data_IF_427974600033
#
_entry.id   IF_427974600033
#
_cell.length_a   1.000
_cell.length_b   1.000
_cell.length_c   1.000
_cell.angle_alpha   90.00
_cell.angle_beta   90.00
_cell.angle_gamma   90.00
#
_symmetry.space_group_name_H-M   'P 1'
#
loop_
_entity.id
_entity.type
_entity.pdbx_description
1 polymer ?
#
# COMPACT_ATOMS: atom_id res chain seq x y z
N UNK A 1 -23.95 16.97 16.29
CA UNK A 1 -24.20 15.61 15.75
C UNK A 1 -23.22 14.97 15.34
N UNK A 2 -23.81 13.48 15.87
CA UNK A 2 -22.59 12.38 16.07
C UNK A 2 -22.38 11.86 14.25
N UNK A 3 -20.70 12.09 13.43
CA UNK A 3 -20.55 11.94 12.41
C UNK A 3 -21.02 10.03 12.57
N UNK A 4 -21.38 9.69 11.30
CA UNK A 4 -21.10 8.54 11.13
C UNK A 4 -19.69 7.92 9.67
N UNK A 5 -19.09 7.46 10.41
CA UNK A 5 -18.37 6.87 9.63
C UNK A 5 -17.65 5.54 9.48
N UNK A 6 -17.74 4.99 8.02
CA UNK A 6 -17.68 3.67 7.76
C UNK A 6 -16.08 3.46 7.32
N UNK A 7 -15.00 2.36 7.98
CA UNK A 7 -14.03 1.94 7.79
C UNK A 7 -13.69 0.99 6.92
N UNK A 8 -13.39 0.56 5.53
CA UNK A 8 -12.45 -0.90 5.51
C UNK A 8 -11.10 -0.83 5.75
N UNK A 9 -11.04 -2.25 5.58
CA UNK A 9 -9.59 -2.54 5.19
C UNK A 9 -9.11 -2.99 3.37
N UNK A 10 -8.35 -3.03 3.40
CA UNK A 10 -8.16 -2.93 1.91
C UNK A 10 -7.28 -4.44 0.98
N UNK A 11 -6.51 -4.96 1.94
CA UNK A 11 -5.81 -6.01 1.11
C UNK A 11 -7.06 -7.54 1.65
N UNK A 12 -7.52 -8.59 0.92
CA UNK A 12 -8.65 -9.44 1.18
C UNK A 12 -9.93 -8.99 1.70
N UNK A 13 -10.37 -7.99 1.48
CA UNK A 13 -11.55 -7.06 1.88
C UNK A 13 -12.01 -6.54 0.77
N UNK A 14 -10.99 -5.53 0.28
CA UNK A 14 -11.52 -4.32 -0.94
C UNK A 14 -10.81 -5.10 -2.01
N UNK A 15 -9.69 -5.51 -2.53
CA UNK A 15 -9.02 -5.76 -3.11
C UNK A 15 -8.47 -7.24 -2.57
N UNK A 16 -8.52 -8.34 -3.76
CA UNK A 16 -8.71 -10.15 -3.65
C UNK A 16 -7.24 -10.26 -3.56
N UNK A 17 -6.32 -9.60 -3.24
CA UNK A 17 -5.12 -10.12 -2.78
C UNK A 17 -3.82 -9.03 -2.09
N UNK A 18 -2.54 -9.34 -1.98
CA UNK A 18 -1.65 -8.44 -1.19
C UNK A 18 -0.97 -7.31 -1.95
N UNK A 19 -2.06 -6.39 -2.34
CA UNK A 19 -1.13 -5.13 -2.73
C UNK A 19 0.25 -4.76 -2.96
N UNK A 20 1.02 -5.10 -1.54
CA UNK A 20 2.26 -4.80 -1.34
C UNK A 20 2.83 -6.31 -2.59
N UNK A 21 2.61 -7.43 -2.35
CA UNK A 21 3.10 -8.60 -3.07
C UNK A 21 2.84 -8.13 -4.76
N UNK A 22 1.83 -8.10 -4.35
CA UNK A 22 1.48 -8.05 -5.95
C UNK A 22 1.92 -6.43 -6.88
N UNK A 23 2.23 -6.00 -6.15
CA UNK A 23 3.15 -4.73 -6.57
C UNK A 23 4.28 -4.66 -7.24
N UNK A 24 5.01 -5.80 -6.11
CA UNK A 24 6.71 -6.30 -6.10
C UNK A 24 6.40 -7.70 -7.28
N UNK A 25 5.39 -8.10 -7.61
CA UNK A 25 4.96 -9.18 -8.76
C UNK A 25 5.51 -8.38 -10.34
N UNK A 26 4.44 -7.24 -9.79
CA UNK A 26 4.38 -6.11 -11.69
C UNK A 26 5.70 -5.87 -11.78
N UNK A 27 6.37 -5.25 -10.63
CA UNK A 27 7.40 -4.89 -11.04
C UNK A 27 8.39 -5.66 -11.36
N UNK A 28 8.57 -7.23 -11.00
CA UNK A 28 9.11 -8.52 -11.60
C UNK A 28 9.09 -8.32 -13.07
N UNK A 29 7.96 -8.14 -13.17
CA UNK A 29 7.41 -7.90 -14.66
C UNK A 29 7.98 -7.22 -15.51
N UNK A 30 8.44 -5.24 -14.98
CA UNK A 30 8.83 -4.93 -16.14
C UNK A 30 10.14 -4.59 -16.09
N UNK A 31 11.28 -5.17 -14.19
CA UNK A 31 12.67 -4.93 -14.58
C UNK A 31 12.66 -6.39 -14.03
N UNK A 32 13.01 -7.54 -14.56
CA UNK A 32 13.46 -8.80 -14.17
C UNK A 32 14.53 -8.98 -13.36
N UNK A 33 15.65 -8.33 -14.07
CA UNK A 33 17.14 -8.51 -13.72
C UNK A 33 17.34 -7.61 -12.32
N UNK A 34 16.25 -6.44 -11.74
CA UNK A 34 16.72 -5.50 -10.79
C UNK A 34 15.94 -6.47 -9.97
N UNK A 35 14.88 -7.37 -10.03
CA UNK A 35 13.98 -7.77 -9.66
C UNK A 35 15.03 -8.88 -8.66
N UNK A 36 15.27 -9.65 -9.71
CA UNK A 36 15.91 -11.06 -9.23
C UNK A 36 17.19 -10.43 -8.46
N UNK A 37 18.08 -9.64 -8.74
CA UNK A 37 19.41 -8.31 -8.16
C UNK A 37 18.80 -8.63 -6.76
N UNK A 38 17.71 -7.87 -6.69
CA UNK A 38 16.92 -7.38 -5.59
C UNK A 38 16.61 -8.54 -4.61
N UNK A 39 15.77 -9.57 -4.77
CA UNK A 39 15.44 -10.77 -4.17
C UNK A 39 16.92 -11.56 -3.38
N UNK A 40 18.00 -11.68 -4.40
CA UNK A 40 18.68 -12.14 -3.97
C UNK A 40 19.10 -11.23 -2.45
N UNK A 41 19.53 -10.44 -2.75
CA UNK A 41 19.91 -9.58 -1.63
C UNK A 41 19.00 -9.14 -0.37
N UNK A 42 17.82 -9.17 -0.54
CA UNK A 42 16.41 -9.63 0.59
C UNK A 42 16.41 -10.71 1.37
N UNK A 43 17.20 -11.91 0.55
CA UNK A 43 16.68 -13.21 1.59
C UNK A 43 17.24 -13.25 2.89
N UNK A 44 18.38 -12.36 3.36
CA UNK A 44 18.97 -12.17 4.40
C UNK A 44 17.92 -11.43 5.34
N UNK A 45 17.51 -10.70 4.55
CA UNK A 45 16.32 -9.33 5.52
C UNK A 45 15.16 -10.62 6.18
N UNK A 46 14.28 -11.26 5.07
CA UNK A 46 13.53 -12.49 5.16
C UNK A 46 14.10 -13.70 6.80
N UNK A 47 15.52 -13.78 6.87
CA UNK A 47 15.60 -14.62 7.71
C UNK A 47 16.10 -14.15 8.75
N UNK A 48 16.58 -12.83 8.81
CA UNK A 48 17.03 -12.00 10.19
C UNK A 48 15.39 -11.52 11.00
N UNK A 49 14.48 -11.13 10.07
CA UNK A 49 12.70 -11.21 10.55
C UNK A 49 12.40 -12.51 11.29
N UNK A 50 12.69 -13.80 10.56
CA UNK A 50 12.17 -15.11 11.22
C UNK A 50 13.13 -15.52 12.33
N UNK A 51 14.46 -15.32 12.44
CA UNK A 51 14.70 -15.05 13.89
C UNK A 51 14.94 -13.73 14.40
N UNK A 52 14.10 -13.31 14.52
CA UNK A 52 13.70 -12.00 15.18
C UNK A 52 14.62 -10.68 15.66
N UNK A 53 15.49 -11.03 14.94
CA UNK A 53 16.50 -9.93 15.00
C UNK A 53 16.17 -8.30 14.18
N UNK A 54 15.33 -8.62 13.28
CA UNK A 54 14.08 -7.40 12.88
C UNK A 54 13.20 -7.16 13.29
N UNK A 55 12.35 -6.59 13.29
CA UNK A 55 10.83 -6.24 13.13
C UNK A 55 9.81 -6.14 11.62
N UNK A 56 8.73 -6.65 11.47
CA UNK A 56 8.01 -6.05 10.71
C UNK A 56 7.89 -4.62 9.96
N UNK A 57 8.58 -3.90 10.89
CA UNK A 57 8.64 -2.29 9.97
C UNK A 57 9.70 -2.39 9.75
N UNK A 58 11.01 -3.14 10.18
CA UNK A 58 12.24 -2.95 9.77
C UNK A 58 12.36 -3.63 8.19
N UNK A 59 11.46 -5.08 8.31
CA UNK A 59 11.49 -5.66 7.24
C UNK A 59 10.91 -4.69 6.18
N UNK A 60 9.71 -4.33 6.19
CA UNK A 60 8.90 -3.42 5.03
C UNK A 60 9.66 -2.79 4.38
N UNK A 61 10.75 -1.67 5.42
CA UNK A 61 11.46 -0.73 4.88
C UNK A 61 12.16 -0.98 4.00
N UNK A 62 13.27 -2.29 4.62
CA UNK A 62 13.87 -3.07 3.70
C UNK A 62 13.67 -3.68 2.55
N UNK A 63 12.02 -3.98 2.44
CA UNK A 63 11.51 -4.47 0.73
C UNK A 63 11.37 -3.38 -0.28
N UNK A 64 10.67 -2.29 0.48
CA UNK A 64 10.36 -1.24 -0.82
C UNK A 64 11.64 -0.04 -0.96
N UNK A 65 13.67 -0.67 -1.27
CA UNK A 65 14.70 -0.30 -1.31
C UNK A 65 14.41 -0.35 -3.11
N UNK A 66 13.78 -1.44 -3.16
CA UNK A 66 13.83 -1.39 -4.66
C UNK A 66 13.44 0.05 -5.61
N UNK A 67 12.53 1.03 -4.94
CA UNK A 67 12.14 1.84 -5.32
C UNK A 67 12.73 3.37 -5.07
N UNK A 68 14.04 2.86 -4.28
CA UNK A 68 15.00 4.72 -4.09
C UNK A 68 15.54 4.58 -5.15
N UNK A 69 15.74 3.97 -6.13
CA UNK A 69 16.89 4.60 -7.43
C UNK A 69 15.85 5.23 -8.42
N UNK A 70 14.60 4.85 -8.45
CA UNK A 70 13.48 5.71 -9.81
C UNK A 70 13.21 6.56 -9.33
N UNK A 71 12.98 7.61 -10.45
CA UNK A 71 12.80 8.79 -10.24
C UNK A 71 11.63 8.78 -9.74
N UNK A 72 10.58 10.02 -9.57
CA UNK A 72 9.31 10.52 -9.24
C UNK A 72 8.24 9.78 -10.09
N UNK A 73 8.41 10.15 -11.67
CA UNK A 73 7.74 9.68 -12.66
C UNK A 73 7.62 8.40 -12.82
N UNK A 74 8.82 7.53 -12.65
CA UNK A 74 8.88 6.34 -13.11
C UNK A 74 8.36 5.85 -11.95
N UNK A 75 8.17 6.13 -10.62
CA UNK A 75 7.60 5.60 -9.54
C UNK A 75 5.64 5.75 -9.74
N UNK A 76 5.55 7.01 -10.42
CA UNK A 76 4.41 7.28 -10.21
C UNK A 76 3.63 6.73 -11.69
N UNK A 77 4.27 6.13 -12.73
CA UNK A 77 4.02 5.23 -13.81
C UNK A 77 4.30 3.81 -13.54
N UNK A 78 5.22 3.37 -13.04
CA UNK A 78 4.58 1.77 -12.17
C UNK A 78 3.22 1.75 -11.19
N UNK A 79 2.73 2.77 -10.24
CA UNK A 79 1.87 1.94 -9.11
C UNK A 79 0.78 2.41 -10.85
N UNK A 80 0.87 3.16 -11.73
CA UNK A 80 -0.34 4.08 -12.25
C UNK A 80 -0.83 2.54 -13.35
N UNK A 81 0.64 1.86 -14.17
CA UNK A 81 0.40 0.48 -14.98
C UNK A 81 0.02 -0.89 -13.76
N UNK A 82 0.79 -1.00 -12.45
CA UNK A 82 0.12 -1.57 -11.66
C UNK A 82 -1.54 -1.51 -11.42
N UNK A 83 -1.99 -0.73 -11.44
CA UNK A 83 -4.03 -0.41 -10.75
C UNK A 83 -4.51 -0.69 -12.37
N UNK A 84 -3.23 -0.14 -13.37
CA UNK A 84 -3.89 -0.70 -14.78
C UNK A 84 -4.72 -2.18 -14.92
N UNK A 85 -3.50 -3.25 -14.34
CA UNK A 85 -3.34 -4.39 -14.83
C UNK A 85 -3.82 -5.24 -13.55
N UNK A 86 -3.85 -4.64 -12.13
CA UNK A 86 -4.26 -5.71 -10.89
C UNK A 86 -5.33 -4.75 -10.09
N UNK A 87 -5.88 -3.72 -10.72
CA UNK A 87 -7.50 -3.01 -10.24
C UNK A 87 -8.89 -3.93 -10.41
N UNK A 88 -8.34 -4.95 -11.32
CA UNK A 88 -9.37 -5.78 -11.91
C UNK A 88 -9.42 -6.80 -10.58
N UNK A 89 -8.64 -7.05 -9.70
CA UNK A 89 -8.62 -8.04 -8.50
C UNK A 89 -9.70 -7.08 -7.16
N UNK A 90 -9.82 -6.13 -7.73
CA UNK A 90 -11.24 -5.61 -6.75
C UNK A 90 -12.45 -6.37 -6.66
N UNK A 91 -12.80 -6.67 -5.63
CA UNK A 91 -14.00 -7.47 -5.85
C UNK A 91 -15.61 -6.63 -5.96
N UNK A 92 -16.12 -7.53 -7.25
CA UNK A 92 -17.21 -6.62 -7.49
C UNK A 92 -18.14 -5.62 -6.97
N UNK A 93 -18.78 -6.78 -5.48
CA UNK A 93 -19.35 -5.97 -4.81
C UNK A 93 -18.88 -4.17 -4.32
N UNK A 94 -17.53 -4.52 -4.40
CA UNK A 94 -17.37 -3.10 -3.30
C UNK A 94 -17.69 -1.78 -3.64
N UNK A 95 -18.01 -2.12 -5.07
CA UNK A 95 -18.44 -0.57 -5.80
C UNK A 95 -20.20 -0.50 -5.37
N UNK A 96 -20.96 -1.44 -5.31
CA UNK A 96 -22.21 -1.19 -4.89
C UNK A 96 -22.38 -0.94 -3.39
N UNK A 97 -21.49 -1.69 -2.67
CA UNK A 97 -21.35 -0.98 -1.38
C UNK A 97 -21.06 0.25 -0.88
N UNK A 98 -19.77 0.92 -1.32
CA UNK A 98 -18.77 2.11 -1.51
C UNK A 98 -20.45 3.20 -1.64
N UNK A 99 -21.30 2.89 -3.45
CA UNK A 99 -22.50 3.81 -2.97
C UNK A 99 -23.36 4.02 -2.20
N UNK A 100 -23.68 2.74 -1.59
CA UNK A 100 -24.59 2.55 -0.83
C UNK A 100 -24.30 3.49 0.78
N UNK A 101 -22.70 3.05 1.39
CA UNK A 101 -22.95 3.40 2.24
C UNK A 101 -22.70 5.39 1.92
N UNK A 102 -21.86 5.42 0.98
CA UNK A 102 -21.76 7.02 0.55
C UNK A 102 -23.25 7.67 0.50
N UNK A 103 -24.59 7.14 0.47
CA UNK A 103 -25.48 7.84 1.21
C UNK A 103 -26.00 8.03 2.57
N UNK A 104 -25.69 6.67 3.56
CA UNK A 104 -25.83 6.11 4.78
C UNK A 104 -25.07 7.08 6.09
N UNK A 105 -23.76 7.64 5.80
CA UNK A 105 -22.61 8.16 6.24
C UNK A 105 -22.20 9.31 5.77
N UNK A 106 -21.88 9.87 6.78
CA UNK A 106 -20.99 11.29 6.19
C UNK A 106 -19.43 11.02 5.85
N UNK A 107 -18.71 9.82 5.71
CA UNK A 107 -17.09 9.63 4.84
C UNK A 107 -17.63 8.09 5.24
N UNK A 108 -16.96 7.76 4.15
CA UNK A 108 -16.13 6.39 4.39
C UNK A 108 -14.67 6.38 3.59
N UNK A 109 -14.12 5.73 4.67
CA UNK A 109 -12.74 5.32 4.86
C UNK A 109 -12.31 3.97 4.35
N UNK A 110 -10.66 4.16 3.94
CA UNK A 110 -9.94 2.64 3.79
C UNK A 110 -8.83 3.34 4.92
N UNK A 111 -8.60 2.35 5.64
CA UNK A 111 -7.17 1.78 6.38
C UNK A 111 -6.32 0.64 6.20
N UNK A 112 -5.42 0.81 5.83
CA UNK A 112 -4.52 -0.29 5.58
C UNK A 112 -3.34 -0.25 6.11
N UNK A 113 -2.60 -1.53 6.34
CA UNK A 113 -1.12 -1.20 6.43
C UNK A 113 -0.28 -1.39 4.86
N UNK A 114 -0.86 -1.06 3.66
CA UNK A 114 0.03 -1.02 2.77
C UNK A 114 0.48 -0.01 2.59
N UNK A 115 1.75 0.51 2.11
CA UNK A 115 2.21 1.64 1.79
C UNK A 115 0.94 2.78 1.32
N UNK A 116 1.28 3.94 1.52
CA UNK A 116 -0.10 4.88 1.51
C UNK A 116 0.15 5.26 -0.45
N UNK A 117 1.39 5.53 -0.75
CA UNK A 117 1.67 6.08 -2.16
C UNK A 117 1.40 4.62 -3.31
N UNK A 118 1.39 3.40 -2.69
CA UNK A 118 0.59 2.37 -3.77
C UNK A 118 -0.87 2.46 -4.08
N UNK A 119 -1.56 2.69 -2.27
CA UNK A 119 -3.28 2.82 -2.54
C UNK A 119 -3.94 4.24 -2.56
N UNK A 120 -3.20 5.34 -2.22
CA UNK A 120 -4.06 6.53 -2.00
C UNK A 120 -5.14 7.14 -3.47
N UNK A 121 -4.27 7.07 -4.50
CA UNK A 121 -4.49 7.72 -5.80
C UNK A 121 -5.65 6.80 -6.59
N UNK A 122 -5.35 5.57 -6.29
CA UNK A 122 -5.97 4.52 -6.76
C UNK A 122 -7.31 4.47 -6.12
N UNK A 123 -7.28 4.56 -4.70
CA UNK A 123 -8.77 4.28 -3.96
C UNK A 123 -9.73 5.83 -3.68
N UNK A 124 -8.94 6.88 -3.79
CA UNK A 124 -9.47 7.96 -4.18
C UNK A 124 -10.09 8.07 -5.38
N UNK A 125 -9.54 7.51 -6.57
CA UNK A 125 -10.21 7.58 -7.99
C UNK A 125 -11.44 6.21 -7.95
N UNK A 126 -11.30 5.51 -7.17
CA UNK A 126 -12.48 4.71 -7.17
C UNK A 126 -13.74 5.55 -6.22
N UNK A 127 -13.90 6.37 -5.53
CA UNK A 127 -14.42 7.39 -4.70
C UNK A 127 -14.52 7.16 -3.16
N UNK A 128 -13.49 6.88 -2.56
CA UNK A 128 -13.40 6.76 -1.15
C UNK A 128 -13.03 8.18 -0.65
N UNK A 129 -13.28 8.61 0.22
CA UNK A 129 -13.24 9.92 0.81
C UNK A 129 -11.68 10.12 1.36
N UNK A 130 -11.38 9.12 2.21
CA UNK A 130 -9.86 9.47 2.71
C UNK A 130 -9.11 7.54 2.83
N UNK A 131 -7.79 7.99 2.47
CA UNK A 131 -7.17 6.50 2.45
C UNK A 131 -5.67 7.43 3.71
N UNK A 132 -6.02 6.39 4.90
CA UNK A 132 -4.81 5.85 5.99
C UNK A 132 -4.13 4.92 5.52
N UNK A 133 -2.40 4.83 4.91
CA UNK A 133 -1.65 3.61 4.49
C UNK A 133 -0.58 4.23 5.43
N UNK A 134 0.25 2.86 5.46
CA UNK A 134 2.01 3.15 5.97
C UNK A 134 2.36 3.74 5.25
N UNK A 135 3.06 5.59 5.64
CA UNK A 135 3.51 6.17 4.92
C UNK A 135 5.14 6.27 5.37
N UNK A 136 5.42 6.24 3.81
CA UNK A 136 6.97 6.39 3.85
C UNK A 136 7.73 8.05 3.71
N UNK A 137 8.92 8.21 4.00
CA UNK A 137 9.66 9.29 3.51
C UNK A 137 10.19 9.49 2.48
N UNK A 138 9.93 11.27 2.17
CA UNK A 138 10.06 11.44 0.89
C UNK A 138 8.80 11.05 0.04
N UNK A 139 7.85 10.45 0.62
CA UNK A 139 6.77 9.60 -0.72
C UNK A 139 6.06 11.34 -1.36
N UNK A 140 5.87 11.22 -2.58
CA UNK A 140 5.67 12.46 -2.98
C UNK A 140 6.61 13.03 -3.49
N UNK A 141 7.53 12.91 -3.48
CA UNK A 141 8.60 13.89 -3.54
C UNK A 141 9.83 13.83 -4.76
N UNK A 142 10.57 14.12 -5.03
CA UNK A 142 11.87 13.72 -5.75
C UNK A 142 12.62 12.61 -5.82
N UNK A 143 12.96 12.62 -4.36
CA UNK A 143 13.61 11.79 -3.47
C UNK A 143 12.50 10.38 -2.61
N UNK A 144 12.26 9.35 -3.43
CA UNK A 144 11.77 8.55 -2.35
C UNK A 144 12.71 7.55 -1.13
N UNK A 145 12.32 7.65 0.12
CA UNK A 145 13.56 7.02 1.27
C UNK A 145 12.49 6.07 1.61
N UNK A 146 12.97 4.68 1.69
CA UNK A 146 12.40 3.49 1.88
C UNK A 146 12.42 3.53 3.80
N UNK A 147 12.26 4.22 4.28
CA UNK A 147 11.60 4.34 5.83
C UNK A 147 10.70 4.99 6.26
N UNK A 148 9.75 4.45 7.13
CA UNK A 148 8.42 4.46 7.38
C UNK A 148 8.59 5.49 8.28
N UNK A 149 7.53 6.87 7.74
CA UNK A 149 7.37 7.86 8.38
C UNK A 149 6.82 7.44 10.05
N UNK A 150 6.58 7.77 11.11
CA UNK A 150 5.62 7.13 12.13
C UNK A 150 5.91 5.86 12.63
N UNK A 151 4.72 4.88 12.37
CA UNK A 151 4.12 3.43 12.81
C UNK A 151 4.29 3.14 11.34
N UNK A 152 3.96 1.69 11.54
CA UNK A 152 3.24 0.52 10.13
C UNK A 152 2.08 1.02 11.15
N UNK A 153 1.41 1.14 9.71
CA UNK A 153 -0.28 1.13 9.78
C UNK A 153 -0.81 0.12 10.05
N UNK A 154 -0.82 -0.60 11.22
CA UNK A 154 -1.09 -2.06 11.34
C UNK A 154 -1.79 -2.50 12.76
N UNK A 155 -2.76 -2.89 13.58
CA UNK A 155 -3.36 -3.40 14.75
C UNK A 155 -3.55 -1.60 15.19
N UNK A 156 -2.97 -1.78 16.78
CA UNK A 156 -3.82 -0.49 17.23
C UNK A 156 -3.32 1.03 16.54
N UNK A 157 -2.22 1.12 15.72
CA UNK A 157 -2.07 1.98 15.10
C UNK A 157 -3.24 2.55 13.42
N UNK A 158 -3.76 1.27 13.43
CA UNK A 158 -5.13 1.51 12.67
C UNK A 158 -6.31 2.78 13.16
N UNK A 159 -6.35 2.31 14.76
CA UNK A 159 -7.41 2.92 15.41
C UNK A 159 -7.26 4.68 15.78
N UNK A 160 -5.75 4.69 15.76
CA UNK A 160 -5.24 6.10 16.50
C UNK A 160 -5.38 6.55 15.47
N UNK A 161 -5.52 6.59 14.52
CA UNK A 161 -5.53 7.68 13.32
C UNK A 161 -7.03 7.89 12.82
N UNK A 162 -7.84 7.05 13.18
CA UNK A 162 -9.41 7.69 13.23
C UNK A 162 -9.78 8.19 13.87
#
# INVERSE_FOLDING_TARGET
MKKKIIVYDFDKTIYGGESGTNFFQYYMKKYPLEAFLFSLSYIKEVIFYLVKIIDLKKMKERFFVFLEKHSEEERKNLIKGFWEEYGKMNYDWTKAELAKNKQESDMVIVSSATPKFIIDDFLLSLGYDLVFGTEFEGDGQKKFISKIKGENNKGQEKVEKL
#
